data_IF_580501389941
#
_entry.id   IF_580501389941
#
_cell.length_a   1.000
_cell.length_b   1.000
_cell.length_c   1.000
_cell.angle_alpha   90.00
_cell.angle_beta   90.00
_cell.angle_gamma   90.00
#
_symmetry.space_group_name_H-M   'P 1'
#
loop_
_entity.id
_entity.type
_entity.pdbx_description
1 polymer ?
#
# COMPACT_ATOMS: atom_id res chain seq x y z
N UNK A 1 -15.97 10.20 -3.92
CA UNK A 1 -15.29 10.23 -2.84
C UNK A 1 -14.27 11.52 -2.81
N UNK A 2 -13.95 12.09 -2.18
CA UNK A 2 -12.69 12.75 -2.24
C UNK A 2 -11.69 12.05 -1.78
N UNK A 3 -10.41 12.77 -2.47
CA UNK A 3 -9.21 11.65 -2.55
C UNK A 3 -8.53 11.83 -0.59
N UNK A 4 -8.69 10.02 -0.50
CA UNK A 4 -8.87 9.83 0.68
C UNK A 4 -7.39 10.27 1.57
N UNK A 5 -7.07 11.62 1.63
CA UNK A 5 -5.33 11.84 1.98
C UNK A 5 -5.48 11.55 3.67
N UNK A 6 -4.61 10.72 3.67
CA UNK A 6 -3.73 9.80 5.07
C UNK A 6 -2.35 10.23 4.85
N UNK A 7 -1.25 11.14 4.00
CA UNK A 7 0.03 11.35 4.22
C UNK A 7 0.53 11.66 5.39
N UNK A 8 1.30 11.01 5.93
CA UNK A 8 1.97 10.97 7.12
C UNK A 8 1.01 10.37 8.65
N UNK A 9 -0.19 9.57 8.12
CA UNK A 9 -1.22 9.18 9.12
C UNK A 9 -0.43 8.22 9.75
N UNK A 10 -0.93 7.84 10.80
CA UNK A 10 -0.45 6.70 11.92
C UNK A 10 -1.83 6.05 11.67
N UNK A 11 -1.96 4.89 10.92
CA UNK A 11 -2.47 4.00 10.62
C UNK A 11 -1.88 2.69 11.10
N UNK A 12 -1.66 2.27 12.29
CA UNK A 12 -1.21 1.20 12.62
C UNK A 12 -2.38 0.13 12.95
N UNK A 13 -2.24 -0.84 12.72
CA UNK A 13 -3.24 -2.15 12.81
C UNK A 13 -4.47 -1.97 12.43
N UNK A 14 -4.93 -0.86 11.30
CA UNK A 14 -6.18 -0.14 10.80
C UNK A 14 -6.79 -1.13 9.95
N UNK A 15 -7.61 -1.25 9.43
CA UNK A 15 -8.69 -1.98 9.58
C UNK A 15 -9.58 -1.69 7.95
N UNK A 16 -8.94 -1.57 6.77
CA UNK A 16 -8.94 -1.32 4.95
C UNK A 16 -8.77 -2.62 4.57
N UNK A 17 -8.87 -3.83 4.97
CA UNK A 17 -9.54 -4.75 3.90
C UNK A 17 -11.30 -4.40 3.45
N UNK A 18 -10.85 -4.96 1.80
CA UNK A 18 -12.05 -4.57 1.29
C UNK A 18 -12.62 -3.25 0.83
N UNK A 19 -11.52 -2.26 1.62
CA UNK A 19 -11.86 -0.80 0.89
C UNK A 19 -11.69 -0.07 0.20
N UNK A 20 -12.50 0.82 -0.66
CA UNK A 20 -11.78 1.22 -1.99
C UNK A 20 -10.82 2.36 -1.18
N UNK A 21 -9.55 2.67 -1.47
CA UNK A 21 -8.69 3.29 -1.36
C UNK A 21 -8.04 3.58 -2.80
N UNK A 22 -8.71 3.95 -3.97
CA UNK A 22 -8.33 3.89 -5.59
C UNK A 22 -7.61 5.46 -4.96
N UNK A 23 -6.80 5.65 -5.58
CA UNK A 23 -5.99 7.00 -5.44
C UNK A 23 -5.81 8.19 -4.39
N UNK A 24 -5.82 6.98 -3.66
CA UNK A 24 -5.42 7.42 -1.97
C UNK A 24 -4.03 8.15 -1.93
N UNK A 25 -3.76 9.12 -1.08
CA UNK A 25 -2.37 9.80 -1.07
C UNK A 25 -1.93 9.31 0.28
N UNK A 26 -1.58 7.97 0.86
CA UNK A 26 -0.91 7.48 1.61
C UNK A 26 0.74 7.74 2.14
N UNK A 27 1.21 8.83 0.81
CA UNK A 27 2.47 8.83 1.00
C UNK A 27 3.36 8.84 2.59
N UNK A 28 4.66 8.59 3.11
CA UNK A 28 5.27 7.97 4.17
C UNK A 28 4.23 8.01 5.25
N UNK A 29 2.66 7.34 4.95
CA UNK A 29 1.56 6.93 6.29
C UNK A 29 2.63 5.73 7.32
N UNK A 30 2.04 5.60 8.18
CA UNK A 30 2.71 4.59 9.25
C UNK A 30 1.76 3.28 8.94
N UNK A 31 1.63 2.51 8.21
CA UNK A 31 0.77 1.11 7.94
C UNK A 31 1.03 -0.58 8.81
N UNK A 32 1.85 0.01 9.82
CA UNK A 32 2.52 -1.29 10.69
C UNK A 32 1.29 -2.12 11.01
N UNK A 33 1.65 -3.61 10.02
CA UNK A 33 -0.05 -4.38 10.67
C UNK A 33 -0.97 -3.88 10.12
N UNK A 34 -1.40 -3.31 9.19
CA UNK A 34 -2.71 -2.55 8.88
C UNK A 34 -3.23 -3.94 7.79
N UNK A 35 -4.02 -4.31 8.28
CA UNK A 35 -5.28 -5.21 7.50
C UNK A 35 -6.18 -4.50 6.11
N UNK A 36 -4.78 -4.82 4.81
CA UNK A 36 -5.30 -4.37 3.58
C UNK A 36 -5.63 -5.32 2.71
N UNK A 37 -6.37 -6.73 3.18
CA UNK A 37 -6.44 -7.52 2.74
C UNK A 37 -7.93 -7.58 1.80
N UNK A 38 -7.21 -7.65 0.00
CA UNK A 38 -8.33 -7.34 -0.89
C UNK A 38 -8.74 -6.06 -0.72
N UNK A 39 -8.28 -4.75 -0.44
CA UNK A 39 -7.75 -3.29 -1.11
C UNK A 39 -8.30 -3.64 -2.00
N UNK A 40 -8.84 -1.83 -2.28
CA UNK A 40 -8.44 -1.70 -3.74
C UNK A 40 -7.55 -0.06 -3.94
N UNK A 41 -6.32 -0.44 -4.27
CA UNK A 41 -5.47 0.17 -3.88
C UNK A 41 -4.68 0.86 -5.40
N UNK A 42 -5.34 0.86 -6.39
CA UNK A 42 -5.15 1.24 -7.95
C UNK A 42 -4.74 2.81 -7.85
N UNK A 43 -3.78 2.89 -8.08
CA UNK A 43 -3.32 4.22 -8.17
C UNK A 43 -2.61 4.77 -7.41
N UNK A 44 -2.80 4.21 -6.07
CA UNK A 44 -2.46 4.69 -4.75
C UNK A 44 -1.01 5.72 -4.60
N UNK A 45 -0.87 6.49 -3.87
CA UNK A 45 0.88 6.84 -3.52
C UNK A 45 0.86 6.41 -2.40
N UNK A 46 1.86 5.30 -2.62
CA UNK A 46 2.49 5.03 -0.92
C UNK A 46 4.48 5.37 -0.85
N UNK A 47 4.85 6.07 -1.64
CA UNK A 47 5.85 6.52 -1.63
C UNK A 47 6.56 7.04 -0.12
N UNK A 48 7.74 5.75 0.77
CA UNK A 48 8.00 6.36 1.67
C UNK A 48 7.27 5.68 2.72
N UNK A 49 6.03 4.80 2.49
CA UNK A 49 4.80 4.38 3.57
C UNK A 49 5.91 3.07 4.29
N UNK A 50 5.90 3.08 5.71
CA UNK A 50 6.07 2.02 7.00
C UNK A 50 4.88 0.46 6.35
N UNK A 51 5.74 -0.70 5.92
CA UNK A 51 4.57 -1.69 5.19
C UNK A 51 5.18 -2.54 6.38
N UNK A 52 5.76 -2.56 7.61
CA UNK A 52 5.95 -3.53 8.21
C UNK A 52 4.78 -4.18 9.24
N UNK A 53 4.64 -5.51 8.77
CA UNK A 53 3.84 -6.62 9.38
C UNK A 53 2.35 -5.99 8.67
N UNK A 54 2.08 -5.17 7.25
CA UNK A 54 1.08 -4.88 6.83
C UNK A 54 0.52 -6.08 5.66
N UNK A 55 -0.81 -6.47 5.76
CA UNK A 55 -1.31 -7.42 5.23
C UNK A 55 -1.91 -7.14 4.03
N UNK A 56 -1.37 -7.80 2.95
CA UNK A 56 -1.53 -7.47 0.88
C UNK A 56 -1.91 -8.63 0.63
N UNK A 57 -2.30 -9.54 0.87
CA UNK A 57 -3.24 -10.37 0.06
C UNK A 57 -4.40 -10.17 0.06
N UNK A 58 -4.34 -10.15 -1.27
CA UNK A 58 -5.21 -9.67 -2.76
C UNK A 58 -5.41 -8.21 -2.82
N UNK A 59 -4.64 -7.70 -2.30
CA UNK A 59 -4.62 -6.24 -2.37
C UNK A 59 -4.56 -5.55 -3.97
N UNK A 60 -5.07 -4.91 -4.20
CA UNK A 60 -5.13 -4.43 -5.82
C UNK A 60 -3.85 -3.25 -5.77
N UNK A 61 -2.90 -3.34 -6.13
CA UNK A 61 -2.16 -2.33 -6.14
C UNK A 61 -1.98 -1.89 -7.43
N UNK A 62 -2.73 -2.19 -8.56
CA UNK A 62 -1.96 -2.27 -10.17
C UNK A 62 -1.85 -0.78 -10.33
N UNK A 63 -0.84 0.27 -10.49
CA UNK A 63 0.18 1.41 -11.04
C UNK A 63 -0.19 2.54 -9.95
N UNK A 64 -0.15 1.37 -8.32
CA UNK A 64 0.42 2.48 -6.95
C UNK A 64 1.81 2.36 -7.30
N UNK A 65 2.40 3.64 -6.49
CA UNK A 65 3.59 3.92 -6.27
C UNK A 65 4.28 3.67 -5.17
N UNK A 66 5.30 2.50 -5.05
CA UNK A 66 5.60 2.08 -3.56
C UNK A 66 7.13 2.46 -3.55
N UNK A 67 7.67 3.42 -4.42
CA UNK A 67 8.81 3.91 -4.68
C UNK A 67 9.13 4.45 -2.72
N UNK A 68 10.34 3.63 -2.69
CA UNK A 68 10.90 3.71 -1.07
C UNK A 68 9.74 3.50 -0.10
N UNK A 69 8.88 3.16 -0.57
CA UNK A 69 8.19 2.16 1.07
C UNK A 69 9.10 1.54 1.38
N UNK A 70 8.57 1.76 3.42
CA UNK A 70 9.73 0.60 4.06
C UNK A 70 9.41 -0.51 4.32
N UNK A 71 10.23 -1.38 4.92
CA UNK A 71 9.99 -2.45 5.36
C UNK A 71 8.91 -3.65 4.59
N UNK A 72 8.82 -3.33 3.36
CA UNK A 72 8.04 -4.04 2.60
C UNK A 72 8.28 -5.57 1.96
N UNK A 73 8.44 -6.31 2.04
CA UNK A 73 9.21 -7.62 1.71
C UNK A 73 8.33 -8.11 0.29
N UNK A 74 9.26 -9.17 -0.11
CA UNK A 74 8.82 -9.82 -1.49
C UNK A 74 7.86 -10.98 -1.10
N UNK A 75 7.49 -11.44 -0.14
CA UNK A 75 6.33 -12.61 -0.09
C UNK A 75 5.02 -11.40 0.41
N UNK A 76 5.50 -9.76 0.76
CA UNK A 76 3.86 -9.32 1.03
C UNK A 76 3.55 -9.20 -0.59
N UNK A 77 4.58 -8.55 -1.24
CA UNK A 77 4.28 -7.95 -2.56
C UNK A 77 3.87 -8.91 -3.74
N UNK A 78 4.31 -10.58 -3.27
CA UNK A 78 3.91 -11.77 -4.34
C UNK A 78 2.39 -12.18 -3.84
N UNK A 79 1.94 -11.73 -2.50
CA UNK A 79 0.72 -12.14 -2.59
C UNK A 79 -0.39 -10.72 -2.99
N UNK A 80 -0.15 -9.66 -3.78
CA UNK A 80 -0.60 -8.46 -3.92
C UNK A 80 -0.80 -8.67 -5.33
N UNK A 81 -1.71 -8.01 -6.46
CA UNK A 81 -2.25 -7.94 -7.32
C UNK A 81 -1.50 -6.44 -8.11
N UNK A 82 -0.27 -7.17 -8.43
CA UNK A 82 -0.07 -6.07 -9.41
C UNK A 82 0.55 -6.40 -11.02
N UNK A 83 1.05 -5.46 -11.61
CA UNK A 83 1.56 -5.00 -12.64
C UNK A 83 2.28 -4.29 -13.25
N UNK A 84 3.07 -4.34 -14.91
CA UNK A 84 3.46 -3.37 -14.90
C UNK A 84 3.93 -2.16 -14.91
N UNK A 85 2.88 -1.48 -14.48
CA UNK A 85 2.65 -0.24 -14.00
C UNK A 85 3.37 0.05 -12.67
N UNK A 86 3.08 -0.73 -11.84
CA UNK A 86 3.16 -0.59 -10.39
C UNK A 86 4.77 -0.69 -10.20
N UNK A 87 5.04 0.78 -9.61
CA UNK A 87 6.48 0.72 -8.62
C UNK A 87 6.86 1.01 -7.85
N UNK A 88 7.43 -0.61 -7.71
CA UNK A 88 8.08 -1.01 -6.60
C UNK A 88 9.55 -0.48 -5.48
N UNK A 89 9.73 -0.34 -4.68
CA UNK A 89 11.24 -0.20 -3.90
C UNK A 89 11.79 -0.65 -4.72
N UNK A 90 12.98 -0.14 -4.67
CA UNK A 90 14.67 -0.40 -5.65
C UNK A 90 14.86 -1.63 -5.10
N UNK A 91 14.98 -2.25 -3.95
CA UNK A 91 15.38 -3.40 -3.34
C UNK A 91 14.36 -4.84 -3.97
N UNK A 92 13.13 -4.63 -4.47
CA UNK A 92 12.19 -5.26 -4.60
C UNK A 92 12.06 -5.37 -6.27
N UNK A 93 12.40 -4.17 -7.05
CA UNK A 93 12.29 -3.81 -8.70
C UNK A 93 12.75 -5.39 -9.41
#
# INVERSE_FOLDING_TARGET
MPRSDWSKGRLVSARFARTNLTKANLTEAILRDADLRFAIMREADLRGADMFGAILEGADLRGADLTGALNLTKAQIDSAIIDETTKLPADLA
#
